data_IF_753326408714
#
_entry.id   IF_753326408714
#
_cell.length_a   1.000
_cell.length_b   1.000
_cell.length_c   1.000
_cell.angle_alpha   90.00
_cell.angle_beta   90.00
_cell.angle_gamma   90.00
#
_symmetry.space_group_name_H-M   'P 1'
#
loop_
_entity.id
_entity.type
_entity.pdbx_description
1 polymer ?
#
# COMPACT_ATOMS: atom_id res chain seq x y z
N UNK A 1 0.08 0.24 -14.11
CA UNK A 1 1.96 0.75 -14.32
C UNK A 1 2.01 1.53 -15.29
N UNK A 2 1.22 1.95 -16.25
CA UNK A 2 1.49 2.42 -17.90
C UNK A 2 1.32 3.51 -17.43
N UNK A 3 0.14 4.15 -16.79
CA UNK A 3 0.25 5.90 -16.46
C UNK A 3 1.26 6.36 -15.54
N UNK A 4 1.65 5.47 -14.73
CA UNK A 4 3.03 5.71 -13.83
C UNK A 4 4.44 5.99 -14.20
N UNK A 5 4.55 5.14 -15.24
CA UNK A 5 5.89 5.29 -15.73
C UNK A 5 5.75 5.52 -17.10
N UNK A 6 4.83 6.06 -17.70
CA UNK A 6 4.77 6.74 -19.43
C UNK A 6 4.22 8.26 -19.34
N UNK A 7 3.42 8.75 -18.66
CA UNK A 7 2.45 9.97 -18.06
C UNK A 7 3.17 10.89 -17.40
N UNK A 8 3.16 12.41 -17.65
CA UNK A 8 3.01 12.85 -17.16
C UNK A 8 2.71 13.42 -15.47
N UNK A 9 1.91 12.86 -15.26
CA UNK A 9 1.10 12.28 -13.90
C UNK A 9 2.13 11.35 -13.17
N UNK A 10 2.43 10.31 -13.65
CA UNK A 10 3.26 9.63 -12.94
C UNK A 10 4.27 10.03 -12.63
N UNK A 11 5.20 11.25 -13.64
CA UNK A 11 6.82 11.39 -12.57
C UNK A 11 6.31 12.34 -11.83
N UNK A 12 5.01 13.26 -11.81
CA UNK A 12 4.56 14.23 -10.64
C UNK A 12 4.17 13.20 -9.47
N UNK A 13 3.71 12.18 -9.08
CA UNK A 13 3.56 11.59 -8.42
C UNK A 13 4.89 11.30 -7.67
N UNK A 14 5.80 10.40 -8.20
CA UNK A 14 6.84 10.14 -8.04
C UNK A 14 7.74 11.23 -7.42
N UNK A 15 7.70 12.61 -8.27
CA UNK A 15 8.91 13.68 -7.82
C UNK A 15 7.88 14.19 -6.20
N UNK A 16 7.01 14.34 -5.97
CA UNK A 16 6.32 14.75 -5.03
C UNK A 16 6.01 13.49 -4.30
N UNK A 17 6.52 12.06 -3.94
CA UNK A 17 6.64 11.33 -3.30
C UNK A 17 8.09 11.30 -2.58
N UNK A 18 9.19 12.08 -3.31
CA UNK A 18 10.42 11.66 -2.87
C UNK A 18 10.63 12.89 -2.48
N UNK A 19 10.53 14.32 -2.87
CA UNK A 19 10.88 15.25 -1.72
C UNK A 19 9.96 16.57 -2.92
N UNK A 20 8.96 17.30 -1.77
CA UNK A 20 7.85 17.62 -1.88
C UNK A 20 8.28 18.98 -2.19
N UNK A 21 9.26 20.18 -1.55
CA UNK A 21 10.00 21.29 -2.06
C UNK A 21 10.75 21.26 -3.38
N UNK A 22 11.19 19.96 -3.38
CA UNK A 22 12.16 20.06 -4.82
C UNK A 22 10.79 19.72 -6.16
N UNK A 23 10.08 18.89 -5.57
CA UNK A 23 8.92 18.99 -7.08
C UNK A 23 8.25 20.20 -7.07
N UNK A 24 8.49 21.12 -5.91
CA UNK A 24 7.80 22.09 -6.35
C UNK A 24 8.66 23.45 -7.09
N UNK A 25 10.07 23.17 -6.91
CA UNK A 25 11.00 24.07 -7.64
C UNK A 25 11.40 23.73 -8.82
N UNK A 26 10.74 22.77 -9.17
CA UNK A 26 10.66 22.12 -10.89
C UNK A 26 9.36 22.48 -11.64
N UNK A 27 8.52 23.14 -10.77
CA UNK A 27 7.25 23.43 -11.15
C UNK A 27 5.92 22.25 -10.78
N UNK A 28 6.04 21.20 -10.50
CA UNK A 28 5.27 20.33 -10.09
C UNK A 28 4.00 20.71 -9.47
N UNK A 29 2.57 20.81 -9.79
CA UNK A 29 1.47 21.63 -8.90
C UNK A 29 0.64 19.99 -7.36
N UNK A 30 2.25 20.48 -6.54
CA UNK A 30 2.05 19.43 -5.45
C UNK A 30 0.74 19.37 -4.98
N UNK A 31 0.34 20.22 -4.74
CA UNK A 31 -1.07 20.43 -3.91
C UNK A 31 -2.25 19.52 -4.99
N UNK A 32 -2.34 19.59 -6.00
CA UNK A 32 -3.00 19.04 -6.89
C UNK A 32 -2.90 17.58 -6.98
N UNK A 33 -1.59 17.05 -7.44
CA UNK A 33 -1.28 16.00 -7.43
C UNK A 33 -1.62 14.89 -6.23
N UNK A 34 -1.30 15.66 -4.67
CA UNK A 34 -1.83 14.92 -3.58
C UNK A 34 -3.39 14.66 -3.78
N UNK A 35 -4.09 16.01 -4.15
CA UNK A 35 -5.64 15.77 -3.75
C UNK A 35 -6.34 15.12 -4.90
N UNK A 36 -5.91 14.93 -6.22
CA UNK A 36 -6.32 14.08 -7.30
C UNK A 36 -5.66 12.24 -6.66
N UNK A 37 -4.78 11.65 -6.23
CA UNK A 37 -4.37 10.69 -5.20
C UNK A 37 -5.53 10.88 -4.62
N UNK A 38 -5.54 11.09 -3.53
CA UNK A 38 -6.55 10.77 -2.16
C UNK A 38 -8.37 10.51 -2.90
N UNK A 39 -8.48 11.40 -3.64
CA UNK A 39 -10.00 11.13 -4.32
C UNK A 39 -9.69 10.12 -5.02
N UNK A 40 -8.71 9.35 -5.90
CA UNK A 40 -8.56 8.23 -6.59
C UNK A 40 -8.97 7.22 -5.43
N UNK A 41 -8.34 6.96 -4.11
CA UNK A 41 -8.09 6.13 -3.01
C UNK A 41 -9.01 6.34 -2.35
N UNK A 42 -10.10 7.44 -2.45
CA UNK A 42 -11.78 7.72 -1.97
C UNK A 42 -12.53 7.31 -2.93
N UNK A 43 -12.54 7.12 -3.89
CA UNK A 43 -13.44 6.27 -5.17
C UNK A 43 -12.99 4.51 -4.93
N UNK A 44 -12.21 4.51 -5.02
CA UNK A 44 -11.57 3.25 -4.79
C UNK A 44 -12.09 2.23 -3.44
N UNK A 45 -11.72 3.10 -2.66
CA UNK A 45 -12.58 3.01 -1.18
C UNK A 45 -14.16 2.22 -0.79
N UNK A 46 -14.57 3.60 -1.72
CA UNK A 46 -15.85 3.77 -1.70
C UNK A 46 -16.62 2.74 -2.53
N UNK A 47 -15.90 2.24 -3.75
CA UNK A 47 -16.39 0.88 -4.74
C UNK A 47 -16.15 -0.14 -3.79
N UNK A 48 -15.25 -0.44 -2.76
CA UNK A 48 -14.98 -1.47 -2.36
C UNK A 48 -16.14 -1.53 -0.98
N UNK A 49 -16.41 -0.31 -0.38
CA UNK A 49 -17.49 -0.67 0.40
C UNK A 49 -18.74 -0.95 0.28
N UNK A 50 -19.22 -0.04 -1.30
CA UNK A 50 -20.57 -1.12 -1.46
C UNK A 50 -20.57 -2.30 -1.89
N UNK A 51 -19.24 -2.77 -2.17
CA UNK A 51 -19.38 -4.92 -2.43
C UNK A 51 -19.42 -5.05 -1.17
N UNK A 52 -19.37 -4.84 -0.12
CA UNK A 52 -19.11 -5.40 0.73
C UNK A 52 -20.79 -5.35 1.53
N UNK A 53 -21.10 -3.80 1.43
CA UNK A 53 -22.60 -3.81 1.81
C UNK A 53 -23.48 -4.30 1.26
N UNK A 54 -23.40 -5.09 -0.16
CA UNK A 54 -23.97 -6.12 -0.77
C UNK A 54 -23.55 -7.85 -0.67
N UNK A 55 -22.64 -7.65 -0.05
CA UNK A 55 -22.30 -9.33 0.06
C UNK A 55 -22.65 -9.63 1.65
N UNK A 56 -23.01 -8.63 2.40
CA UNK A 56 -23.74 -8.78 4.02
C UNK A 56 -25.00 -8.41 4.59
N UNK A 57 -25.54 -9.14 5.13
CA UNK A 57 -27.37 -8.67 4.98
C UNK A 57 -27.28 -7.81 6.28
N UNK A 58 -26.40 -7.69 7.30
CA UNK A 58 -26.16 -6.85 7.82
C UNK A 58 -24.08 -6.46 8.43
N UNK A 59 -23.82 -5.18 8.80
CA UNK A 59 -22.53 -5.16 8.21
C UNK A 59 -22.81 -4.44 9.85
N UNK A 60 -21.71 -4.99 10.59
CA UNK A 60 -21.12 -4.47 11.64
C UNK A 60 -19.99 -3.24 11.79
N UNK A 61 -20.20 -1.65 12.37
CA UNK A 61 -19.55 -0.81 12.75
C UNK A 61 -18.12 -0.46 13.14
N UNK A 62 -17.72 -1.80 13.68
CA UNK A 62 -16.47 -1.73 13.23
C UNK A 62 -15.63 -2.71 12.32
N UNK A 63 -16.40 -3.13 11.20
CA UNK A 63 -15.57 -4.12 10.60
C UNK A 63 -14.83 -3.03 9.20
N UNK A 64 -13.75 -3.35 9.24
CA UNK A 64 -12.38 -2.43 8.61
C UNK A 64 -11.39 -2.14 9.75
N UNK A 65 -11.66 -2.01 11.25
CA UNK A 65 -10.98 -1.70 12.03
C UNK A 65 -10.45 -2.53 12.56
N UNK A 66 -8.29 -2.09 12.67
CA UNK A 66 -7.59 -2.83 12.52
C UNK A 66 -7.20 -3.64 11.55
N UNK A 67 -7.59 -3.35 10.34
CA UNK A 67 -7.43 -3.76 8.85
C UNK A 67 -6.25 -2.23 8.06
N UNK A 68 -6.08 -1.23 8.50
CA UNK A 68 -5.49 -0.60 7.68
C UNK A 68 -4.32 -0.69 8.03
N UNK A 69 -3.63 -1.29 9.05
CA UNK A 69 -1.86 -1.40 9.23
C UNK A 69 -1.75 -2.76 7.87
N UNK A 70 -2.89 -3.52 7.80
CA UNK A 70 -2.68 -4.88 7.17
C UNK A 70 -2.66 -4.59 5.76
N UNK A 71 -3.85 -3.49 5.03
CA UNK A 71 -3.34 -2.74 3.80
C UNK A 71 -2.45 -2.18 3.35
N UNK A 72 -1.50 -1.21 4.56
CA UNK A 72 0.03 -0.99 4.16
C UNK A 72 0.97 -1.40 3.99
N UNK A 73 0.66 -2.46 4.79
CA UNK A 73 1.93 -3.70 4.31
C UNK A 73 1.56 -4.58 3.10
N UNK A 74 0.68 -4.51 2.74
CA UNK A 74 0.03 -5.47 1.71
C UNK A 74 0.75 -4.60 0.72
N UNK A 75 0.51 -3.41 0.28
CA UNK A 75 1.13 -2.38 -0.23
C UNK A 75 3.11 -2.44 -0.69
N UNK A 76 3.32 -2.41 1.09
CA UNK A 76 5.09 -2.43 1.16
C UNK A 76 5.30 -3.54 0.75
N UNK A 77 5.02 -4.92 0.70
CA UNK A 77 5.49 -5.92 0.71
C UNK A 77 5.76 -6.30 -0.68
N UNK A 78 4.73 -5.45 -1.67
CA UNK A 78 4.38 -5.22 -3.22
C UNK A 78 5.93 -4.51 -3.29
N UNK A 79 6.51 -3.65 -2.86
CA UNK A 79 7.61 -3.07 -3.52
C UNK A 79 7.05 -1.38 -3.37
N UNK A 80 6.14 -0.49 -2.53
CA UNK A 80 5.97 0.52 -2.49
C UNK A 80 6.58 0.83 -1.15
N UNK A 81 7.67 2.38 -1.01
CA UNK A 81 8.19 2.81 0.12
C UNK A 81 7.17 3.95 0.74
N UNK A 82 7.23 3.47 2.96
CA UNK A 82 6.33 4.18 2.91
C UNK A 82 7.46 5.38 3.12
N UNK A 83 8.18 6.23 2.84
CA UNK A 83 8.70 7.45 2.82
C UNK A 83 8.03 8.47 1.45
N UNK A 84 7.22 7.56 0.50
CA UNK A 84 7.56 7.94 -0.58
C UNK A 84 8.45 8.19 -1.89
N UNK A 85 7.82 8.72 -3.46
CA UNK A 85 9.01 8.72 -4.31
C UNK A 85 9.79 7.31 -4.91
N UNK A 86 9.41 6.16 -4.50
CA UNK A 86 9.51 4.66 -4.88
C UNK A 86 8.83 3.98 -4.37
N UNK A 87 7.87 3.17 -5.94
CA UNK A 87 7.23 2.07 -5.95
C UNK A 87 6.73 1.27 -7.26
N UNK A 88 5.92 0.49 -7.70
CA UNK A 88 5.36 -0.14 -8.13
C UNK A 88 3.79 -0.51 -7.65
N UNK A 89 2.67 0.32 -8.94
CA UNK A 89 1.31 -0.06 -8.22
C UNK A 89 0.99 -2.07 -8.73
N UNK A 90 1.94 -2.51 -9.96
CA UNK A 90 2.13 -3.96 -10.40
C UNK A 90 2.69 -5.15 -8.98
N UNK A 91 3.76 -4.31 -8.62
CA UNK A 91 4.06 -5.10 -7.59
C UNK A 91 3.48 -5.21 -5.92
N UNK A 92 2.97 -3.64 -6.13
CA UNK A 92 1.62 -3.50 -4.60
C UNK A 92 0.22 -4.19 -4.91
N UNK A 93 -0.23 -4.43 -5.80
CA UNK A 93 -1.43 -5.55 -6.67
C UNK A 93 -1.24 -7.22 -6.40
N UNK A 94 0.61 -7.38 -6.78
CA UNK A 94 0.74 -8.89 -6.53
C UNK A 94 1.13 -8.91 -4.73
N UNK A 95 1.06 -7.93 -4.09
CA UNK A 95 1.32 -8.06 -2.27
C UNK A 95 0.36 -8.21 -1.65
N UNK A 96 -0.77 -7.05 -2.59
CA UNK A 96 -2.38 -7.58 -2.40
C UNK A 96 -2.75 -8.82 -2.23
N UNK A 97 -2.74 -9.24 -3.55
CA UNK A 97 -2.92 -10.95 -3.78
C UNK A 97 -2.51 -11.99 -3.20
N UNK A 98 -1.36 -11.68 -2.65
CA UNK A 98 -0.63 -12.80 -2.25
C UNK A 98 -0.97 -12.74 -0.68
N UNK A 99 -1.31 -11.62 0.04
CA UNK A 99 -2.03 -11.05 1.19
C UNK A 99 -3.25 -11.98 1.43
N UNK A 100 -3.71 -11.68 0.47
CA UNK A 100 -5.52 -12.02 -0.03
C UNK A 100 -5.66 -13.93 -0.04
N UNK A 101 -4.37 -13.92 -0.92
CA UNK A 101 -4.74 -15.58 -0.93
C UNK A 101 -4.20 -16.28 0.31
N UNK A 102 -3.02 -15.90 1.47
CA UNK A 102 -2.49 -16.34 2.54
C UNK A 102 -3.58 -16.50 3.59
N UNK A 103 -4.48 -15.11 3.66
CA UNK A 103 -5.69 -15.16 4.48
C UNK A 103 -6.64 -16.43 4.13
N UNK A 104 -6.95 -16.35 3.06
CA UNK A 104 -8.22 -17.38 2.71
C UNK A 104 -7.77 -18.57 3.26
N UNK A 105 -6.49 -18.84 2.40
CA UNK A 105 -5.63 -20.07 2.82
C UNK A 105 -5.77 -20.61 4.03
N UNK A 106 -5.25 -19.57 4.83
CA UNK A 106 -5.36 -20.28 6.38
C UNK A 106 -6.24 -21.08 6.98
N UNK A 107 -7.46 -19.80 6.37
CA UNK A 107 -9.06 -20.09 7.14
C UNK A 107 -9.47 -21.73 6.38
N UNK A 108 -9.06 -22.05 5.14
CA UNK A 108 -9.16 -23.07 4.54
C UNK A 108 -8.55 -24.29 5.22
N UNK A 109 -7.19 -23.75 5.45
CA UNK A 109 -6.63 -24.88 6.00
C UNK A 109 -6.59 -25.43 7.48
N UNK A 110 -7.34 -25.20 8.28
CA UNK A 110 -7.54 -24.74 9.66
C UNK A 110 -7.09 -24.49 10.77
N UNK A 111 -5.90 -23.77 10.27
CA UNK A 111 -4.96 -23.25 11.32
C UNK A 111 -5.62 -22.76 12.21
N UNK A 112 -4.87 -22.25 13.24
CA UNK A 112 -6.02 -21.50 14.59
C UNK A 112 -5.21 -19.67 14.20
N UNK A 113 -6.27 -19.10 14.13
CA UNK A 113 -6.36 -17.55 13.55
C UNK A 113 -5.46 -16.67 14.48
N UNK A 114 -5.48 -17.29 15.78
CA UNK A 114 -4.98 -16.65 16.64
C UNK A 114 -3.25 -16.39 16.62
N UNK A 115 -2.78 -17.61 15.91
CA UNK A 115 -1.31 -17.77 15.58
C UNK A 115 -0.89 -16.61 14.24
N UNK A 116 -2.42 -16.54 12.63
CA UNK A 116 -2.14 -15.14 12.42
C UNK A 116 -1.47 -14.25 12.48
N UNK A 117 -1.97 -13.39 13.59
CA UNK A 117 -1.76 -12.24 13.95
C UNK A 117 -0.06 -12.04 14.54
N UNK A 118 0.14 -12.75 14.98
CA UNK A 118 1.29 -12.80 15.54
C UNK A 118 2.43 -13.10 14.29
N UNK A 119 2.11 -13.87 13.40
CA UNK A 119 2.80 -14.61 12.43
C UNK A 119 3.12 -13.12 11.04
N UNK A 120 2.03 -12.49 11.13
CA UNK A 120 1.64 -11.40 10.31
C UNK A 120 2.35 -10.00 10.91
N UNK A 121 2.80 -9.96 12.32
CA UNK A 121 3.65 -9.14 13.07
C UNK A 121 4.63 -9.54 12.90
N UNK A 122 5.47 -10.68 12.84
CA UNK A 122 6.92 -10.98 12.80
C UNK A 122 7.00 -10.85 11.48
N UNK A 123 5.85 -10.87 9.99
CA UNK A 123 7.00 -11.06 9.03
C UNK A 123 6.88 -9.28 8.65
N UNK A 124 6.18 -8.77 9.34
CA UNK A 124 5.99 -7.09 9.12
C UNK A 124 7.12 -6.62 9.75
N UNK A 125 8.17 -6.82 10.72
CA UNK A 125 9.15 -6.54 11.17
C UNK A 125 10.02 -7.20 10.43
N UNK A 126 10.27 -8.20 9.95
CA UNK A 126 11.27 -8.83 8.92
C UNK A 126 11.09 -7.94 7.60
N UNK A 127 9.72 -7.94 7.28
CA UNK A 127 10.25 -6.83 5.75
C UNK A 127 10.22 -5.05 6.27
N UNK A 128 9.98 -4.77 7.27
CA UNK A 128 10.66 -3.35 7.88
C UNK A 128 12.18 -3.57 8.08
N UNK A 129 12.77 -4.47 8.81
CA UNK A 129 14.01 -4.51 8.98
C UNK A 129 14.69 -4.58 7.57
N UNK A 130 14.09 -5.81 6.50
CA UNK A 130 14.72 -6.03 5.45
C UNK A 130 14.99 -4.21 4.60
N UNK A 131 13.51 -3.42 4.35
CA UNK A 131 13.51 -2.49 3.94
C UNK A 131 14.09 -1.58 4.47
N UNK A 132 14.24 -1.04 5.86
CA UNK A 132 15.58 0.10 6.49
C UNK A 132 16.94 -0.41 6.27
N UNK A 133 17.36 -2.21 6.07
CA UNK A 133 18.54 -2.46 6.21
C UNK A 133 18.82 -2.21 4.64
N UNK A 134 18.14 -2.35 3.43
CA UNK A 134 18.33 -2.20 1.77
C UNK A 134 18.47 -0.65 1.87
N UNK A 135 17.69 0.39 2.71
CA UNK A 135 17.63 1.64 2.50
C UNK A 135 19.07 2.43 2.94
N UNK A 136 19.55 1.68 4.34
CA UNK A 136 20.88 1.88 4.66
C UNK A 136 21.67 1.75 3.72
N UNK A 137 21.92 0.69 3.00
CA UNK A 137 22.87 0.06 1.52
C UNK A 137 22.88 1.23 0.57
N UNK A 138 21.32 1.75 0.01
CA UNK A 138 21.03 2.32 -0.88
C UNK A 138 22.08 4.16 -0.63
N UNK A 139 21.63 4.03 0.78
CA UNK A 139 21.94 5.49 1.08
C UNK A 139 23.48 5.72 1.74
N UNK A 140 24.18 4.43 1.73
CA UNK A 140 26.04 4.10 1.58
C UNK A 140 26.66 4.12 0.57
N UNK A 141 25.71 3.78 -0.91
CA UNK A 141 26.57 3.58 -1.92
C UNK A 141 25.98 5.61 -2.46
N UNK A 142 26.30 6.41 -1.79
CA UNK A 142 26.39 7.74 -2.29
C UNK A 142 27.24 8.97 -1.57
#
# INVERSE_FOLDING_TARGET
SWILLRTRAGNWIFAVGGNKDAARAVGVPVTRTKIGLYMGVGLGAWISGQHLLFSYDVVQSGEGVGNELIYIIAAVIGGCLITGGYGSAVGSAVGAFIFGMTSKGIVFAEWNPDWFKFFLGAMLLLATLLNAWVRKRAEATK
#
